data_IF_396935581105
#
_entry.id   IF_396935581105
#
_cell.length_a   1.000
_cell.length_b   1.000
_cell.length_c   1.000
_cell.angle_alpha   90.00
_cell.angle_beta   90.00
_cell.angle_gamma   90.00
#
_symmetry.space_group_name_H-M   'P 1'
#
loop_
_entity.id
_entity.type
_entity.pdbx_description
1 polymer ?
#
# COMPACT_ATOMS: atom_id res chain seq x y z
N UNK A 1 3.04 -17.05 -0.08
CA UNK A 1 3.58 -15.52 0.03
C UNK A 1 4.64 -15.94 -0.28
N UNK A 2 5.34 -15.55 -1.42
CA UNK A 2 7.14 -15.56 -1.24
C UNK A 2 7.44 -14.47 -0.29
N UNK A 3 8.86 -14.43 0.80
CA UNK A 3 9.06 -13.38 1.64
C UNK A 3 10.23 -13.35 1.43
N UNK A 4 10.98 -11.78 1.53
CA UNK A 4 12.27 -12.24 1.81
C UNK A 4 12.83 -11.35 2.91
N UNK A 5 13.80 -11.86 3.62
CA UNK A 5 14.09 -11.48 5.24
C UNK A 5 15.43 -10.32 4.96
N UNK A 6 15.23 -9.65 5.73
CA UNK A 6 16.68 -8.26 5.20
C UNK A 6 16.83 -7.79 7.06
N UNK A 7 18.02 -7.82 7.55
CA UNK A 7 18.15 -7.50 8.76
C UNK A 7 20.09 -8.27 8.75
N UNK A 8 20.91 -7.30 8.96
CA UNK A 8 22.15 -7.32 9.77
C UNK A 8 22.59 -8.41 10.80
N UNK A 9 21.94 -9.02 11.56
CA UNK A 9 21.84 -9.87 12.50
C UNK A 9 21.51 -11.05 12.15
N UNK A 10 22.20 -11.51 12.27
CA UNK A 10 21.91 -13.45 11.94
C UNK A 10 21.16 -14.32 12.53
N UNK A 11 20.86 -14.16 14.02
CA UNK A 11 19.91 -14.79 14.81
C UNK A 11 18.85 -13.73 14.96
N UNK A 12 18.78 -12.35 13.79
CA UNK A 12 17.06 -11.99 14.03
C UNK A 12 16.53 -12.73 12.51
N UNK A 13 17.07 -12.74 11.52
CA UNK A 13 16.82 -13.94 10.91
C UNK A 13 16.67 -15.06 10.30
N UNK A 14 17.68 -15.73 11.49
CA UNK A 14 17.08 -17.31 11.68
C UNK A 14 15.85 -17.14 12.65
N UNK A 15 15.61 -16.11 13.64
CA UNK A 15 14.43 -16.69 14.43
C UNK A 15 13.33 -16.17 13.49
N UNK A 16 13.31 -14.73 12.58
CA UNK A 16 12.20 -15.03 11.71
C UNK A 16 12.09 -15.94 10.89
N UNK A 17 12.92 -16.50 10.03
CA UNK A 17 12.97 -17.77 9.19
C UNK A 17 11.94 -19.00 10.12
N UNK A 18 12.15 -18.49 11.06
CA UNK A 18 11.47 -19.73 12.07
C UNK A 18 10.42 -19.59 12.06
N UNK A 19 9.90 -18.23 12.73
CA UNK A 19 8.42 -18.06 12.72
C UNK A 19 7.93 -17.82 11.48
N UNK A 20 7.86 -17.69 10.51
CA UNK A 20 7.65 -17.71 8.82
C UNK A 20 7.18 -19.25 8.52
N UNK A 21 7.91 -20.51 8.85
CA UNK A 21 7.94 -21.75 9.18
C UNK A 21 6.96 -21.88 9.55
N UNK A 22 7.15 -21.70 10.73
CA UNK A 22 5.73 -21.85 12.42
C UNK A 22 5.07 -21.72 11.73
N UNK A 23 4.22 -20.40 11.04
CA UNK A 23 3.31 -20.02 10.85
C UNK A 23 2.46 -20.38 9.11
N UNK A 24 3.15 -21.24 8.63
CA UNK A 24 2.99 -21.36 7.66
C UNK A 24 1.87 -20.87 6.57
N UNK A 25 2.43 -19.38 6.63
CA UNK A 25 1.93 -18.39 5.62
C UNK A 25 2.30 -18.15 4.32
N UNK A 26 3.86 -18.41 4.45
CA UNK A 26 4.46 -18.27 3.26
C UNK A 26 5.75 -18.71 3.29
N UNK A 27 6.82 -18.60 2.47
CA UNK A 27 7.80 -19.11 2.63
C UNK A 27 8.96 -18.23 2.08
N UNK A 28 10.08 -18.41 2.69
CA UNK A 28 11.69 -17.21 2.83
C UNK A 28 11.96 -17.98 1.85
N UNK A 29 12.11 -17.25 0.61
CA UNK A 29 13.07 -17.29 -0.96
C UNK A 29 14.17 -16.73 -1.36
N UNK A 30 14.19 -15.76 0.15
CA UNK A 30 15.80 -15.34 -0.04
C UNK A 30 15.89 -14.12 1.39
N UNK A 31 17.24 -14.38 1.71
CA UNK A 31 17.68 -13.09 2.82
C UNK A 31 18.60 -12.61 2.37
N UNK A 32 19.13 -11.26 3.36
CA UNK A 32 19.79 -10.40 3.32
C UNK A 32 20.55 -9.64 4.50
N UNK A 33 21.59 -9.70 4.52
CA UNK A 33 22.33 -8.90 5.51
C UNK A 33 22.62 -7.28 5.67
N UNK A 34 22.22 -6.55 4.45
CA UNK A 34 22.36 -5.56 4.34
C UNK A 34 21.02 -5.17 2.91
N UNK A 35 21.08 -3.46 2.66
CA UNK A 35 20.10 -3.45 1.83
C UNK A 35 20.10 -3.28 0.45
N UNK A 36 21.47 -2.83 0.31
CA UNK A 36 21.97 -3.60 -0.94
C UNK A 36 21.42 -4.89 -1.82
N UNK A 37 21.85 -6.04 -0.82
CA UNK A 37 21.34 -7.26 -0.92
C UNK A 37 20.34 -7.24 -0.75
N UNK A 38 19.46 -6.84 -0.03
CA UNK A 38 18.10 -6.96 -0.63
C UNK A 38 17.27 -6.47 -1.21
N UNK A 39 18.09 -5.39 -1.59
CA UNK A 39 17.54 -4.80 -3.48
C UNK A 39 18.04 -5.85 -4.53
N UNK A 40 18.94 -6.11 -4.20
CA UNK A 40 19.36 -7.80 -5.35
C UNK A 40 18.82 -8.95 -5.37
N UNK A 41 18.39 -9.29 -3.94
CA UNK A 41 17.78 -10.19 -4.01
C UNK A 41 15.61 -10.03 -4.27
N UNK A 42 15.67 -9.27 -3.81
CA UNK A 42 14.50 -8.33 -4.39
C UNK A 42 14.06 -8.61 -6.21
N UNK A 43 14.86 -8.24 -6.55
CA UNK A 43 14.99 -8.04 -8.38
C UNK A 43 15.24 -9.30 -8.54
N UNK A 44 15.97 -10.78 -8.11
CA UNK A 44 16.14 -11.92 -8.46
C UNK A 44 15.24 -13.20 -8.51
N UNK A 45 14.69 -13.01 -6.80
CA UNK A 45 13.46 -13.72 -6.58
C UNK A 45 12.00 -13.29 -6.94
N UNK A 46 11.74 -11.84 -6.82
CA UNK A 46 10.62 -11.03 -6.82
C UNK A 46 9.69 -11.59 -5.96
N UNK A 47 10.16 -11.61 -5.11
CA UNK A 47 9.21 -11.84 -3.06
C UNK A 47 7.75 -10.83 -3.71
N UNK A 48 6.47 -11.30 -2.61
CA UNK A 48 5.89 -10.14 -2.64
C UNK A 48 5.61 -10.01 -1.11
N UNK A 49 6.48 -10.10 -0.65
CA UNK A 49 6.57 -9.73 0.94
C UNK A 49 8.07 -9.49 1.52
N UNK A 50 8.47 -8.07 1.87
CA UNK A 50 9.52 -8.17 2.67
C UNK A 50 9.69 -7.77 3.88
N UNK A 51 10.69 -8.62 4.83
CA UNK A 51 10.23 -7.75 6.33
C UNK A 51 12.07 -7.39 5.93
N UNK A 52 11.89 -6.01 6.34
CA UNK A 52 13.08 -4.93 6.51
C UNK A 52 13.31 -4.50 8.15
N UNK A 53 14.49 -4.88 8.46
CA UNK A 53 14.86 -3.85 9.27
C UNK A 53 15.22 -2.55 9.16
N UNK A 54 15.17 -2.04 9.96
CA UNK A 54 15.44 -0.50 9.48
C UNK A 54 17.07 0.16 9.92
N UNK A 55 18.12 -0.69 10.79
CA UNK A 55 19.15 -0.37 10.56
C UNK A 55 20.09 -1.55 10.13
N UNK A 56 20.58 -1.35 9.45
CA UNK A 56 22.11 -2.05 8.42
C UNK A 56 22.81 -1.08 8.14
N UNK A 57 23.85 -2.03 7.65
CA UNK A 57 24.94 -1.35 7.66
C UNK A 57 25.04 -0.75 6.07
N UNK A 58 25.65 0.22 5.58
CA UNK A 58 25.51 1.12 4.51
C UNK A 58 23.97 1.47 4.20
N UNK A 59 23.10 1.19 3.24
CA UNK A 59 22.11 1.64 3.18
C UNK A 59 21.43 1.18 4.01
N UNK A 60 20.86 2.20 4.46
CA UNK A 60 19.85 2.06 6.08
C UNK A 60 18.28 0.96 5.40
N UNK A 61 17.51 0.91 6.18
CA UNK A 61 16.32 0.02 6.02
C UNK A 61 15.00 0.81 5.12
N UNK A 62 15.15 2.52 5.54
CA UNK A 62 14.49 3.44 4.96
C UNK A 62 14.67 4.07 3.70
N UNK A 63 15.85 4.02 3.31
CA UNK A 63 16.81 4.21 2.07
C UNK A 63 16.13 2.94 1.02
N UNK A 64 16.58 1.43 1.70
CA UNK A 64 15.92 0.46 0.83
C UNK A 64 14.66 0.26 0.87
N UNK A 65 13.63 0.83 1.63
CA UNK A 65 12.30 1.28 1.77
C UNK A 65 12.02 2.40 0.35
N UNK A 66 12.49 3.27 0.40
CA UNK A 66 12.04 4.26 -0.96
C UNK A 66 12.85 3.47 -2.07
N UNK A 67 13.97 2.81 -1.98
CA UNK A 67 14.42 2.36 -3.63
C UNK A 67 12.83 1.00 -3.81
N UNK A 68 13.04 0.44 -3.11
CA UNK A 68 11.75 -0.73 -3.22
C UNK A 68 10.28 -0.27 -3.80
N UNK A 69 9.92 0.83 -3.18
CA UNK A 69 8.85 1.53 -3.76
C UNK A 69 8.83 1.86 -5.23
N UNK A 70 10.01 2.39 -5.33
CA UNK A 70 9.79 2.08 -6.91
C UNK A 70 10.02 1.20 -8.09
N UNK A 71 10.03 0.02 -7.60
CA UNK A 71 9.72 -1.10 -8.03
C UNK A 71 8.68 -1.49 -8.78
N UNK A 72 8.40 -2.03 -10.08
CA UNK A 72 7.33 -2.67 -10.73
C UNK A 72 7.56 -4.01 -10.97
N UNK A 73 7.16 -5.03 -10.01
CA UNK A 73 5.47 -4.83 -8.99
C UNK A 73 6.20 -4.38 -7.90
N UNK A 74 5.55 -4.00 -6.84
CA UNK A 74 6.08 -3.22 -5.95
C UNK A 74 6.24 -3.93 -4.53
N UNK A 75 6.59 -4.67 -3.92
CA UNK A 75 6.68 -6.01 -3.07
C UNK A 75 5.89 -4.89 -1.66
N UNK A 76 5.09 -6.17 -0.67
CA UNK A 76 4.95 -5.23 0.62
C UNK A 76 5.79 -5.25 1.28
N UNK A 77 5.69 -3.59 2.05
CA UNK A 77 7.09 -4.15 2.91
C UNK A 77 6.86 -3.96 4.43
N UNK A 78 7.29 -4.81 5.34
CA UNK A 78 7.33 -4.62 6.59
C UNK A 78 8.50 -4.56 7.41
N UNK A 79 8.58 -3.29 8.09
CA UNK A 79 9.48 -2.88 9.06
C UNK A 79 9.66 -4.05 10.20
N UNK A 80 10.76 -3.80 10.68
CA UNK A 80 11.08 -4.69 11.69
C UNK A 80 12.41 -3.28 12.43
N UNK A 81 12.50 -3.46 13.60
CA UNK A 81 13.43 -2.55 14.15
C UNK A 81 12.96 -2.95 15.97
N UNK A 82 14.16 -2.33 16.56
CA UNK A 82 14.43 -2.05 17.97
C UNK A 82 13.36 -0.26 18.25
N UNK A 83 13.37 0.07 17.98
CA UNK A 83 13.18 1.79 17.99
C UNK A 83 11.87 2.30 17.34
N UNK A 84 11.06 2.46 18.18
CA UNK A 84 9.52 3.08 17.49
C UNK A 84 9.23 4.07 17.26
N UNK A 85 10.58 4.78 17.39
CA UNK A 85 10.38 6.54 16.91
C UNK A 85 10.27 6.40 15.62
N UNK A 86 10.52 5.72 14.55
CA UNK A 86 10.58 5.86 13.36
C UNK A 86 9.32 5.15 12.44
N UNK A 87 8.03 5.02 13.40
CA UNK A 87 7.35 4.57 13.08
C UNK A 87 6.24 5.40 11.64
N UNK A 88 6.75 7.05 11.99
CA UNK A 88 5.63 8.05 11.46
C UNK A 88 6.22 8.23 10.26
N UNK A 89 7.66 7.74 10.02
CA UNK A 89 8.17 8.22 9.06
C UNK A 89 8.11 7.13 7.89
N UNK A 90 7.90 5.74 8.40
CA UNK A 90 7.41 4.46 7.60
C UNK A 90 5.98 4.67 6.87
N UNK A 91 5.18 5.63 7.65
CA UNK A 91 3.88 5.39 6.91
C UNK A 91 4.19 6.31 5.64
N UNK A 92 4.59 7.36 5.51
CA UNK A 92 5.10 8.46 4.19
C UNK A 92 5.43 7.36 3.12
N UNK A 93 6.48 6.42 3.49
CA UNK A 93 6.81 5.51 2.36
C UNK A 93 5.81 4.56 2.25
N UNK A 94 4.84 4.13 2.54
CA UNK A 94 3.69 3.15 2.42
C UNK A 94 4.29 2.10 2.69
N UNK A 95 5.17 1.16 3.80
CA UNK A 95 5.03 0.37 4.57
C UNK A 95 3.88 -0.22 5.30
N UNK A 96 3.42 -1.94 4.79
CA UNK A 96 2.43 -2.32 5.34
C UNK A 96 1.69 -2.12 6.43
N UNK A 97 2.88 -2.24 7.29
CA UNK A 97 2.84 -2.96 8.99
C UNK A 97 4.51 -2.46 9.47
N UNK A 98 4.60 -2.22 10.85
CA UNK A 98 5.53 -2.13 11.69
C UNK A 98 5.72 -2.86 12.75
N UNK A 99 6.68 -3.58 13.23
CA UNK A 99 7.00 -4.44 13.89
C UNK A 99 8.11 -4.47 15.30
N UNK A 100 8.17 -4.09 16.23
CA UNK A 100 9.07 -4.08 17.49
C UNK A 100 9.88 -5.07 17.72
N UNK A 101 11.41 -4.97 17.63
CA UNK A 101 11.83 -6.39 18.26
C UNK A 101 11.85 -6.11 19.77
N UNK A 102 11.74 -6.99 20.11
CA UNK A 102 11.16 -8.44 19.59
C UNK A 102 10.21 -8.97 19.74
N UNK A 103 10.32 -9.42 18.56
CA UNK A 103 9.26 -9.64 17.12
C UNK A 103 8.42 -11.27 17.79
N UNK A 104 7.00 -11.12 18.34
CA UNK A 104 6.22 -12.10 18.64
C UNK A 104 5.43 -12.33 17.41
N UNK A 105 5.09 -13.79 17.61
CA UNK A 105 4.32 -14.87 16.43
C UNK A 105 3.42 -14.28 15.94
N UNK A 106 2.25 -13.62 17.48
CA UNK A 106 1.22 -13.22 16.90
C UNK A 106 1.31 -12.18 16.20
N UNK A 107 2.11 -10.98 16.59
CA UNK A 107 2.17 -9.68 15.73
C UNK A 107 2.47 -9.87 14.19
N UNK A 108 3.61 -10.86 14.09
CA UNK A 108 4.05 -11.05 12.95
C UNK A 108 2.96 -11.47 11.70
N UNK A 109 2.38 -12.77 12.45
CA UNK A 109 1.35 -13.01 11.92
C UNK A 109 -0.42 -12.07 11.67
N UNK A 110 -1.03 -11.08 12.17
CA UNK A 110 -1.46 -9.81 11.70
C UNK A 110 -0.61 -8.97 10.73
N UNK A 111 0.88 -8.95 10.78
CA UNK A 111 1.27 -8.55 9.89
C UNK A 111 1.23 -9.10 8.36
N UNK A 112 1.67 -10.52 8.50
CA UNK A 112 1.86 -10.81 7.04
C UNK A 112 -0.02 -11.36 6.60
N UNK A 113 -0.69 -10.99 7.30
CA UNK A 113 -2.09 -10.72 6.83
C UNK A 113 -2.41 -9.33 6.50
N UNK A 114 -2.13 -8.58 6.75
CA UNK A 114 -2.36 -7.47 6.50
C UNK A 114 -1.56 -7.14 5.28
N UNK A 115 -0.52 -7.87 4.91
CA UNK A 115 0.33 -7.44 3.77
C UNK A 115 -0.30 -8.62 2.73
N UNK A 116 -0.51 -9.55 2.92
CA UNK A 116 -1.57 -10.45 2.48
C UNK A 116 -2.70 -9.61 1.49
N UNK A 117 -3.44 -8.89 2.71
CA UNK A 117 -5.22 -8.19 2.02
C UNK A 117 -4.23 -6.91 1.43
N UNK A 118 -3.20 -6.50 1.16
CA UNK A 118 -2.64 -5.28 0.79
C UNK A 118 -2.36 -5.77 -0.88
N UNK A 119 -1.60 -6.61 -0.49
CA UNK A 119 -1.40 -7.86 -2.05
C UNK A 119 -2.71 -8.09 -3.05
N UNK A 120 -3.63 -8.39 -2.24
CA UNK A 120 -4.74 -8.76 -3.00
C UNK A 120 -5.61 -7.15 -3.60
N UNK A 121 -5.34 -6.39 -2.75
CA UNK A 121 -6.33 -4.87 -3.56
C UNK A 121 -5.01 -4.47 -4.28
N UNK A 122 -3.61 -4.57 -4.57
CA UNK A 122 -2.98 -4.49 -5.67
C UNK A 122 -3.52 -5.00 -6.89
N UNK A 123 -3.35 -6.47 -6.47
CA UNK A 123 -3.65 -7.09 -7.66
C UNK A 123 -4.93 -7.55 -8.42
N UNK A 124 -6.04 -6.91 -7.82
CA UNK A 124 -7.24 -6.63 -8.26
C UNK A 124 -6.39 -5.33 -8.36
N UNK A 125 -6.19 -4.68 -9.83
CA UNK A 125 -7.21 -3.42 -10.31
C UNK A 125 -8.23 -3.23 -9.60
N UNK A 126 -8.91 -2.22 -9.16
CA UNK A 126 -10.25 -1.93 -9.05
C UNK A 126 -10.84 -2.34 -10.40
N UNK A 127 -11.85 -3.45 -10.89
CA UNK A 127 -11.90 -3.24 -11.87
C UNK A 127 -12.00 -1.96 -12.48
N UNK A 128 -11.88 -1.54 -13.67
CA UNK A 128 -11.65 0.02 -14.15
C UNK A 128 -12.69 0.05 -14.18
N UNK A 129 -13.56 0.95 -12.93
CA UNK A 129 -14.93 1.52 -13.41
C UNK A 129 -14.66 1.69 -14.92
N UNK A 130 -14.75 1.24 -15.93
CA UNK A 130 -15.59 1.48 -17.34
C UNK A 130 -16.11 2.85 -17.09
N UNK A 131 -15.28 4.06 -17.42
CA UNK A 131 -15.76 5.35 -17.11
C UNK A 131 -17.02 5.45 -17.27
N UNK A 132 -18.22 4.86 -16.44
CA UNK A 132 -19.98 5.38 -16.80
C UNK A 132 -19.95 6.35 -16.80
N UNK A 133 -19.92 6.87 -17.59
CA UNK A 133 -20.45 8.12 -18.20
C UNK A 133 -21.17 8.71 -17.03
N UNK A 134 -20.65 9.52 -16.05
CA UNK A 134 -21.42 10.01 -15.38
C UNK A 134 -23.07 9.99 -16.05
N UNK A 135 -23.39 9.33 -14.52
CA UNK A 135 -25.07 10.12 -15.74
C UNK A 135 -25.81 10.41 -14.98
N UNK A 136 -25.38 11.30 -13.70
CA UNK A 136 -26.44 11.91 -13.49
C UNK A 136 -25.69 13.68 -12.67
N UNK A 137 -25.65 14.59 -12.79
CA UNK A 137 -25.39 16.02 -11.92
C UNK A 137 -26.07 16.21 -10.84
N UNK A 138 -25.82 16.65 -9.81
CA UNK A 138 -26.44 16.99 -8.62
C UNK A 138 -26.26 18.88 -8.96
N UNK A 139 -26.99 19.34 -7.79
CA UNK A 139 -27.31 20.68 -7.62
C UNK A 139 -28.16 20.73 -6.38
N UNK A 140 -27.63 21.63 -5.33
CA UNK A 140 -28.51 22.29 -4.21
C UNK A 140 -29.59 23.57 -4.38
N UNK A 141 -30.39 22.84 -4.29
CA UNK A 141 -31.73 24.11 -4.21
C UNK A 141 -32.60 24.01 -2.96
N UNK A 142 -32.42 25.69 -2.41
CA UNK A 142 -33.45 25.61 -0.94
C UNK A 142 -33.06 24.40 0.41
N UNK A 143 -31.71 23.55 0.68
CA UNK A 143 -31.42 22.80 1.36
C UNK A 143 -31.37 21.48 0.36
N UNK A 144 -32.34 21.18 -0.55
CA UNK A 144 -32.13 19.89 -0.85
C UNK A 144 -31.64 19.59 -2.07
N UNK A 145 -30.99 18.44 -2.09
CA UNK A 145 -29.93 18.12 -2.84
C UNK A 145 -31.17 16.80 -4.64
N UNK A 146 -30.98 17.58 -5.06
CA UNK A 146 -31.31 17.30 -6.52
C UNK A 146 -30.60 16.59 -7.78
N UNK A 147 -31.11 15.12 -8.17
CA UNK A 147 -30.07 14.79 -9.29
C UNK A 147 -30.71 14.77 -10.43
N UNK A 148 -29.91 15.54 -11.53
CA UNK A 148 -30.27 15.83 -12.77
C UNK A 148 -29.78 14.85 -13.90
N UNK A 149 -30.45 13.92 -14.76
CA UNK A 149 -29.43 13.18 -15.82
C UNK A 149 -29.18 13.77 -16.92
N UNK A 150 -27.92 13.40 -16.83
CA UNK A 150 -26.77 14.06 -17.86
C UNK A 150 -27.40 14.14 -19.36
N UNK A 151 -28.29 12.42 -19.91
CA UNK A 151 -28.58 12.67 -21.42
C UNK A 151 -29.81 13.84 -21.45
N UNK A 152 -30.19 14.52 -20.15
CA UNK A 152 -31.36 15.75 -20.44
C UNK A 152 -31.21 16.96 -20.11
N UNK A 153 -29.70 17.14 -20.29
CA UNK A 153 -29.08 18.23 -20.36
C UNK A 153 -29.00 18.74 -21.55
N UNK A 154 -29.27 20.13 -21.62
CA UNK A 154 -29.19 20.83 -22.84
C UNK A 154 -27.79 21.05 -22.96
N UNK A 155 -27.51 22.25 -21.65
CA UNK A 155 -26.57 22.73 -21.26
C UNK A 155 -26.15 23.57 -20.11
N UNK A 156 -25.12 23.92 -19.52
CA UNK A 156 -24.49 25.02 -18.86
C UNK A 156 -24.43 26.28 -19.21
N UNK A 157 -24.95 27.34 -18.59
CA UNK A 157 -24.92 28.98 -18.59
C UNK A 157 -24.36 29.65 -17.33
N UNK A 158 -22.59 29.52 -17.90
CA UNK A 158 -22.19 30.39 -16.40
C UNK A 158 -22.27 32.14 -16.68
N UNK A 159 -23.01 32.55 -15.87
CA UNK A 159 -23.55 34.01 -15.46
C UNK A 159 -22.91 34.44 -14.02
N UNK A 160 -22.25 35.31 -14.19
CA UNK A 160 -21.18 36.57 -13.04
C UNK A 160 -20.67 35.13 -12.63
N UNK A 161 -21.30 34.72 -10.73
CA UNK A 161 -20.85 33.84 -10.11
C UNK A 161 -21.58 32.24 -9.83
N UNK A 162 -22.11 32.25 -10.48
CA UNK A 162 -23.41 30.95 -10.35
C UNK A 162 -22.77 30.11 -12.17
N UNK A 163 -23.42 28.83 -11.99
CA UNK A 163 -23.60 28.25 -13.08
C UNK A 163 -25.22 27.94 -12.87
N UNK A 164 -26.04 28.21 -14.25
CA UNK A 164 -27.46 28.34 -14.70
C UNK A 164 -27.50 26.35 -15.92
N UNK A 165 -27.96 25.54 -14.38
CA UNK A 165 -28.11 24.47 -15.46
C UNK A 165 -29.59 24.30 -16.30
N UNK A 166 -30.02 23.88 -17.48
CA UNK A 166 -31.04 24.05 -18.29
C UNK A 166 -30.84 22.19 -18.58
N UNK A 167 -32.37 22.00 -18.23
CA UNK A 167 -33.03 20.42 -18.63
C UNK A 167 -33.98 19.99 -19.09
N UNK A 168 -34.39 18.89 -19.51
CA UNK A 168 -35.79 18.70 -20.20
C UNK A 168 -37.27 18.90 -19.41
N UNK A 169 -36.81 19.19 -17.98
CA UNK A 169 -37.79 19.68 -16.94
C UNK A 169 -37.83 20.83 -16.29
N UNK A 170 -36.42 22.16 -16.86
CA UNK A 170 -36.76 22.89 -16.36
C UNK A 170 -34.98 23.84 -15.80
N UNK A 171 -34.67 24.77 -15.23
CA UNK A 171 -33.11 25.24 -15.00
C UNK A 171 -33.11 25.97 -13.73
N UNK A 172 -31.89 25.35 -13.44
CA UNK A 172 -31.48 25.37 -12.12
C UNK A 172 -29.99 25.92 -11.69
#
# INVERSE_FOLDING_TARGET
MKILIADDESLARDRLCSLVDELGMGEVVAEASNGKGALENVRAHQPEVVLLDIRMPGIDGMQTLRELALLHPTPAVILTTAYGEHALEAFEYQAVDYLLKPIRKERLEQALKRAYAFLQTQSTTPPTPTPTARTHISYYLRGELHLVPVNKIYYFFAHQKYVELYWTQGKA
#
